data_IF_599791278219
#
_entry.id   IF_599791278219
#
_cell.length_a   1.000
_cell.length_b   1.000
_cell.length_c   1.000
_cell.angle_alpha   90.00
_cell.angle_beta   90.00
_cell.angle_gamma   90.00
#
_symmetry.space_group_name_H-M   'P 1'
#
loop_
_entity.id
_entity.type
_entity.pdbx_description
1 polymer ?
#
# COMPACT_ATOMS: atom_id res chain seq x y z
N UNK A 1 -11.75 -28.80 -27.53
CA UNK A 1 -11.19 -29.05 -28.63
C UNK A 1 -10.16 -27.70 -28.70
N UNK A 2 -8.47 -28.05 -29.04
CA UNK A 2 -8.33 -26.88 -28.60
C UNK A 2 -8.38 -26.66 -30.63
N UNK A 3 -8.16 -25.26 -30.90
CA UNK A 3 -8.02 -24.52 -32.53
C UNK A 3 -6.54 -24.52 -33.09
N UNK A 4 -6.74 -24.95 -34.12
CA UNK A 4 -5.71 -25.49 -34.57
C UNK A 4 -5.37 -24.56 -36.13
N UNK A 5 -4.06 -24.12 -36.29
CA UNK A 5 -3.47 -23.29 -37.35
C UNK A 5 -2.51 -23.81 -38.24
N UNK A 6 -2.77 -24.12 -39.15
CA UNK A 6 -1.92 -24.77 -40.56
C UNK A 6 -1.12 -23.73 -41.13
N UNK A 7 0.33 -23.91 -41.23
CA UNK A 7 1.00 -22.78 -41.87
C UNK A 7 1.76 -23.86 -42.88
N UNK A 8 2.11 -23.03 -44.25
CA UNK A 8 3.30 -23.43 -45.48
C UNK A 8 4.54 -22.68 -45.08
N UNK A 9 5.16 -23.83 -44.55
CA UNK A 9 6.92 -23.31 -44.44
C UNK A 9 7.83 -24.08 -45.40
N UNK A 10 8.44 -23.57 -46.41
CA UNK A 10 9.52 -24.38 -47.12
C UNK A 10 9.23 -25.73 -47.62
N UNK A 11 7.71 -25.63 -48.18
CA UNK A 11 7.23 -26.12 -49.42
C UNK A 11 6.16 -27.46 -48.18
N UNK A 12 6.67 -27.54 -47.00
CA UNK A 12 5.93 -28.03 -46.25
C UNK A 12 4.54 -27.74 -45.36
N UNK A 13 3.95 -28.45 -44.98
CA UNK A 13 2.96 -27.82 -44.09
C UNK A 13 2.95 -28.47 -42.62
N UNK A 14 2.61 -27.22 -41.45
CA UNK A 14 2.93 -27.48 -40.11
C UNK A 14 1.54 -26.86 -39.63
N UNK A 15 1.37 -28.09 -38.94
CA UNK A 15 -0.01 -27.77 -38.17
C UNK A 15 0.36 -27.78 -36.28
N UNK A 16 -0.03 -26.73 -36.25
CA UNK A 16 -0.25 -26.04 -34.38
C UNK A 16 -1.11 -25.63 -33.59
N UNK A 17 -1.36 -26.04 -32.43
CA UNK A 17 -2.23 -25.48 -31.97
C UNK A 17 -2.08 -23.96 -31.73
N UNK A 18 -3.18 -23.07 -32.27
CA UNK A 18 -3.29 -21.73 -32.11
C UNK A 18 -3.02 -20.92 -31.08
N UNK A 19 -3.06 -21.01 -29.67
CA UNK A 19 -2.39 -20.79 -28.55
C UNK A 19 -1.24 -20.99 -28.43
N UNK A 20 -0.28 -21.82 -28.85
CA UNK A 20 1.09 -22.33 -28.74
C UNK A 20 1.62 -21.33 -30.01
N UNK A 21 1.41 -21.01 -30.94
CA UNK A 21 1.88 -20.00 -32.27
C UNK A 21 1.99 -18.81 -31.63
N UNK A 22 0.62 -18.41 -31.22
CA UNK A 22 0.69 -16.86 -30.57
C UNK A 22 1.50 -16.54 -29.46
N UNK A 23 1.39 -18.00 -28.58
CA UNK A 23 2.63 -17.68 -26.86
C UNK A 23 4.23 -17.78 -27.79
N UNK A 24 4.42 -18.48 -28.79
CA UNK A 24 6.02 -18.23 -29.25
C UNK A 24 5.94 -17.08 -30.19
N UNK A 25 5.08 -16.60 -30.77
CA UNK A 25 4.99 -15.20 -31.40
C UNK A 25 5.60 -13.98 -29.99
N UNK A 26 4.60 -14.77 -29.21
CA UNK A 26 5.13 -13.34 -28.14
C UNK A 26 6.01 -13.58 -27.12
N UNK A 27 6.86 -14.67 -27.74
CA UNK A 27 7.94 -14.38 -26.25
C UNK A 27 9.18 -14.39 -27.58
N UNK A 28 8.72 -14.49 -28.89
CA UNK A 28 10.04 -13.75 -29.77
C UNK A 28 10.02 -12.52 -29.88
N UNK A 29 9.07 -11.41 -29.96
CA UNK A 29 8.79 -10.59 -30.03
C UNK A 29 8.64 -9.66 -28.78
N UNK A 30 8.48 -10.02 -27.57
CA UNK A 30 8.34 -9.12 -26.26
C UNK A 30 9.20 -9.42 -25.94
N UNK A 31 10.18 -10.64 -26.03
CA UNK A 31 11.15 -11.60 -25.11
C UNK A 31 10.59 -12.26 -24.15
N UNK A 32 11.30 -12.78 -23.12
CA UNK A 32 10.92 -13.84 -22.44
C UNK A 32 9.97 -12.99 -21.44
N UNK A 33 8.98 -13.75 -20.99
CA UNK A 33 7.70 -13.55 -20.17
C UNK A 33 8.74 -12.57 -18.93
N UNK A 34 8.50 -11.08 -19.18
CA UNK A 34 8.62 -10.44 -18.05
C UNK A 34 7.43 -11.27 -17.30
N UNK A 35 7.65 -11.95 -16.24
CA UNK A 35 6.86 -11.90 -15.38
C UNK A 35 6.64 -10.59 -14.67
N UNK A 36 5.25 -9.69 -14.16
CA UNK A 36 5.29 -8.72 -13.78
C UNK A 36 6.01 -8.59 -12.93
N UNK A 37 6.71 -7.88 -12.36
CA UNK A 37 7.68 -8.18 -11.11
C UNK A 37 6.35 -7.13 -9.98
N UNK A 38 5.47 -7.90 -9.33
CA UNK A 38 4.42 -7.32 -8.36
C UNK A 38 5.83 -7.89 -7.13
N UNK A 39 7.29 -7.24 -7.47
CA UNK A 39 7.78 -7.58 -6.30
C UNK A 39 7.52 -6.00 -5.40
N UNK A 40 6.56 -6.19 -4.69
CA UNK A 40 6.29 -5.45 -3.58
C UNK A 40 8.01 -5.62 -3.17
N UNK A 41 8.22 -4.41 -3.05
CA UNK A 41 9.40 -4.04 -1.68
C UNK A 41 9.44 -4.39 -0.94
N UNK A 42 10.27 -5.43 -0.34
CA UNK A 42 10.48 -6.01 0.93
C UNK A 42 10.55 -5.10 2.11
N UNK A 43 9.34 -5.50 2.91
CA UNK A 43 10.24 -4.56 4.21
C UNK A 43 11.71 -4.36 4.88
N UNK A 44 12.00 -3.12 5.18
CA UNK A 44 12.73 -3.09 5.26
C UNK A 44 13.54 -3.30 7.19
N UNK A 45 14.37 -3.52 7.43
CA UNK A 45 14.89 -4.01 8.76
C UNK A 45 14.11 -3.53 9.95
N UNK A 46 12.98 -3.25 10.74
CA UNK A 46 12.58 -3.16 11.66
C UNK A 46 11.20 -2.96 11.13
N UNK A 47 10.46 -2.52 9.65
CA UNK A 47 9.17 -2.18 9.19
C UNK A 47 8.47 -3.50 9.19
N UNK A 48 6.97 -3.35 9.41
CA UNK A 48 5.75 -4.39 9.32
C UNK A 48 5.04 -3.93 8.04
N UNK A 49 4.79 -4.93 7.29
CA UNK A 49 3.90 -4.88 6.32
C UNK A 49 2.88 -4.81 6.39
N UNK A 50 2.03 -3.69 6.58
CA UNK A 50 0.37 -3.67 7.08
C UNK A 50 -0.70 -3.74 5.77
N UNK A 51 -0.47 -3.82 4.36
CA UNK A 51 -1.23 -4.39 3.19
C UNK A 51 -1.23 -2.90 2.80
N UNK A 52 -1.98 -3.49 1.28
CA UNK A 52 -2.29 -2.69 0.25
C UNK A 52 -3.64 -1.85 0.44
N UNK A 53 -3.80 -0.99 -0.75
CA UNK A 53 -4.98 0.27 -0.27
C UNK A 53 -5.20 -0.11 -2.11
N UNK A 54 -6.12 -0.58 -2.74
CA UNK A 54 -5.97 -0.06 -4.34
C UNK A 54 -7.00 1.49 -4.55
N UNK A 55 -6.56 2.11 -4.70
CA UNK A 55 -7.11 3.66 -4.82
C UNK A 55 -8.52 3.42 -6.33
N UNK A 56 -9.31 4.21 -6.43
CA UNK A 56 -10.45 4.12 -7.52
C UNK A 56 -9.59 4.78 -8.79
N UNK A 57 -8.38 5.23 -8.77
CA UNK A 57 -7.98 5.20 -10.21
C UNK A 57 -6.64 3.61 -10.97
N UNK A 58 -7.01 2.81 -9.65
CA UNK A 58 -6.30 1.55 -10.12
C UNK A 58 -4.81 1.67 -9.35
N UNK A 59 -4.22 2.70 -9.03
CA UNK A 59 -2.58 2.68 -8.40
C UNK A 59 -3.08 1.96 -6.81
N UNK A 60 -2.17 1.01 -6.79
CA UNK A 60 -1.93 0.28 -5.82
C UNK A 60 -0.96 0.93 -4.85
N UNK A 61 -1.31 0.77 -3.72
CA UNK A 61 -0.77 1.61 -2.46
C UNK A 61 -0.66 0.64 -1.14
N UNK A 62 1.07 0.45 -1.19
CA UNK A 62 1.20 -0.53 -0.28
C UNK A 62 1.89 0.18 0.72
N UNK A 63 1.54 -0.39 2.48
CA UNK A 63 1.98 0.70 3.43
C UNK A 63 2.77 -0.07 4.32
N UNK A 64 3.68 0.31 4.92
CA UNK A 64 4.68 -0.45 5.80
C UNK A 64 4.51 0.49 6.90
N UNK A 65 4.41 0.08 8.07
CA UNK A 65 5.04 0.46 9.33
C UNK A 65 6.36 0.60 9.97
N UNK A 66 6.73 1.72 10.54
CA UNK A 66 7.83 1.76 10.70
C UNK A 66 8.12 1.35 12.37
N UNK A 67 9.10 1.57 12.38
CA UNK A 67 9.10 1.08 14.02
C UNK A 67 9.02 2.19 15.21
N UNK A 68 9.07 2.30 16.11
CA UNK A 68 8.77 2.95 17.34
C UNK A 68 7.78 3.87 17.12
N UNK A 69 7.38 4.59 18.44
CA UNK A 69 6.49 5.03 18.74
C UNK A 69 6.60 6.74 19.11
N UNK A 70 5.82 7.85 19.16
CA UNK A 70 6.13 8.87 19.76
C UNK A 70 4.92 9.31 20.81
N UNK A 71 4.83 10.36 21.78
CA UNK A 71 4.12 11.09 22.05
C UNK A 71 4.46 12.16 21.97
N UNK A 72 3.60 12.94 21.32
CA UNK A 72 3.87 14.60 20.76
C UNK A 72 2.83 15.53 21.41
N UNK A 73 3.15 16.72 21.64
CA UNK A 73 2.54 17.16 22.30
C UNK A 73 1.58 18.27 21.12
N UNK A 74 1.60 18.36 20.31
CA UNK A 74 0.55 18.42 19.65
C UNK A 74 0.75 17.73 17.46
N UNK A 75 -0.29 17.80 16.74
CA UNK A 75 -0.46 17.57 15.61
C UNK A 75 0.71 17.60 14.56
N UNK A 76 1.12 18.82 14.94
CA UNK A 76 1.85 19.11 13.59
C UNK A 76 3.54 18.89 14.03
N UNK A 77 3.54 18.80 15.40
CA UNK A 77 5.39 17.85 15.72
C UNK A 77 4.77 16.41 15.62
N UNK A 78 3.78 15.83 15.69
CA UNK A 78 3.61 14.92 14.90
C UNK A 78 3.67 14.34 13.54
N UNK A 79 3.56 15.27 12.77
CA UNK A 79 3.45 15.41 11.20
C UNK A 79 5.23 15.48 11.02
N UNK A 80 5.53 16.55 11.72
CA UNK A 80 7.29 16.82 11.38
C UNK A 80 7.90 15.49 11.90
N UNK A 81 7.76 14.91 13.44
CA UNK A 81 8.25 13.69 13.52
C UNK A 81 8.18 12.28 12.79
N UNK A 82 6.77 12.13 12.07
CA UNK A 82 6.81 11.15 11.42
C UNK A 82 7.85 11.06 9.73
N UNK A 83 7.64 12.95 9.33
CA UNK A 83 9.04 13.06 7.92
C UNK A 83 10.47 13.00 8.45
N UNK A 84 10.90 13.21 9.69
CA UNK A 84 11.79 12.35 10.08
C UNK A 84 12.11 11.22 10.16
N UNK A 85 11.15 10.27 10.58
CA UNK A 85 11.28 8.80 10.54
C UNK A 85 11.40 8.58 9.23
N UNK A 86 11.58 9.35 8.21
CA UNK A 86 11.43 8.86 6.72
C UNK A 86 10.09 8.64 6.26
N UNK A 87 8.62 9.11 6.95
CA UNK A 87 7.54 8.51 6.64
C UNK A 87 6.82 9.76 6.81
N UNK A 88 5.22 9.22 7.18
CA UNK A 88 3.91 10.16 7.39
C UNK A 88 3.14 9.59 8.16
N UNK A 89 2.71 10.57 9.23
CA UNK A 89 0.84 9.60 10.02
C UNK A 89 0.66 8.71 9.14
N UNK A 90 0.01 7.61 9.80
CA UNK A 90 -1.38 7.10 8.81
C UNK A 90 -2.22 7.78 8.18
N UNK A 91 -2.97 7.50 7.48
CA UNK A 91 -4.36 8.09 7.09
C UNK A 91 -5.52 7.09 7.62
N UNK A 92 -6.76 7.56 7.79
CA UNK A 92 -7.80 7.07 8.51
C UNK A 92 -7.66 5.30 8.21
N UNK A 93 -8.10 5.33 6.45
CA UNK A 93 -7.98 3.99 5.92
C UNK A 93 -7.28 2.81 6.51
N UNK A 94 -5.57 3.63 6.41
CA UNK A 94 -4.32 2.90 7.32
C UNK A 94 -4.54 2.53 8.34
N UNK A 95 -4.46 2.98 9.23
CA UNK A 95 -4.91 3.53 10.64
C UNK A 95 -6.04 2.00 11.26
N UNK A 96 -6.99 2.30 10.67
CA UNK A 96 -8.26 1.14 10.42
C UNK A 96 -7.64 -0.45 10.12
N UNK A 97 -6.61 -0.33 8.91
CA UNK A 97 -5.93 -1.51 8.60
C UNK A 97 -5.13 -1.62 9.39
N UNK A 98 -3.85 -1.19 10.26
CA UNK A 98 -3.30 -1.09 11.42
C UNK A 98 -4.22 -1.71 12.80
N UNK A 99 -4.96 -1.53 12.64
CA UNK A 99 -5.79 -1.59 14.10
C UNK A 99 -5.70 -3.36 14.10
N UNK A 100 -6.57 -3.66 12.75
CA UNK A 100 -7.29 -4.89 11.77
C UNK A 100 -5.97 -6.17 12.75
N UNK A 101 -4.55 -5.69 11.43
CA UNK A 101 -3.70 -6.31 11.24
C UNK A 101 -2.18 -6.46 12.50
N UNK A 102 -1.83 -5.37 12.90
CA UNK A 102 -1.10 -4.81 13.85
C UNK A 102 -1.27 -4.03 15.10
N UNK A 103 -2.11 -4.42 15.39
CA UNK A 103 -2.76 -3.62 16.59
C UNK A 103 -1.93 -3.91 17.94
N UNK A 104 -0.93 -5.70 18.08
CA UNK A 104 0.25 -5.98 19.02
C UNK A 104 1.55 -4.92 18.73
N UNK A 105 1.73 -4.23 17.98
CA UNK A 105 2.58 -3.32 18.00
C UNK A 105 2.19 -1.76 18.83
N UNK A 106 1.09 -1.77 18.83
CA UNK A 106 0.65 -0.33 18.93
C UNK A 106 0.52 -0.35 20.87
N UNK A 107 0.72 0.52 21.10
CA UNK A 107 0.07 1.02 22.98
C UNK A 107 -1.58 1.03 22.91
N UNK A 108 -2.42 0.70 23.96
CA UNK A 108 -4.12 1.31 23.91
C UNK A 108 -3.98 2.36 24.69
N UNK A 109 -3.41 3.49 23.61
CA UNK A 109 -4.05 4.85 23.09
C UNK A 109 -4.36 5.41 22.13
N UNK A 110 -4.74 6.88 22.38
CA UNK A 110 -4.93 7.56 20.87
C UNK A 110 -3.80 7.82 19.80
N UNK A 111 -4.10 7.36 18.75
CA UNK A 111 -2.46 8.28 17.26
C UNK A 111 -3.36 8.76 16.49
N UNK A 112 -2.65 10.16 16.62
CA UNK A 112 -2.93 11.10 15.36
C UNK A 112 -2.69 9.88 13.70
N UNK A 113 -3.88 10.54 12.79
CA UNK A 113 -3.73 10.21 11.36
C UNK A 113 -3.39 11.77 10.81
N UNK A 114 -2.43 11.23 9.72
CA UNK A 114 -2.23 12.79 9.12
C UNK A 114 -3.65 13.26 8.67
N UNK A 115 -5.01 13.06 8.81
CA UNK A 115 -6.26 13.81 8.01
C UNK A 115 -6.73 14.60 8.83
N UNK A 116 -6.57 15.51 8.46
CA UNK A 116 -7.47 17.29 8.70
C UNK A 116 -8.83 17.08 8.72
N UNK A 117 -9.65 17.20 9.05
CA UNK A 117 -10.89 17.34 10.10
C UNK A 117 -10.94 18.49 8.77
N UNK A 118 -12.37 18.23 7.94
CA UNK A 118 -13.06 19.08 6.67
C UNK A 118 -13.56 20.18 7.49
N UNK A 119 -14.50 20.00 8.29
CA UNK A 119 -14.82 21.22 9.08
C UNK A 119 -14.29 22.25 9.94
N UNK A 120 -13.48 21.42 10.87
CA UNK A 120 -12.46 22.45 11.47
C UNK A 120 -11.26 22.22 11.37
N UNK A 121 -10.32 23.05 11.12
CA UNK A 121 -9.04 23.13 10.60
C UNK A 121 -7.62 22.93 11.31
N UNK A 122 -8.39 23.14 12.76
CA UNK A 122 -8.01 23.22 14.37
C UNK A 122 -7.86 22.25 14.50
N UNK A 123 -8.68 20.87 13.90
CA UNK A 123 -9.39 19.60 14.64
C UNK A 123 -8.09 18.37 12.85
N UNK A 124 -7.87 17.03 13.79
CA UNK A 124 -7.43 16.15 12.77
C UNK A 124 -7.94 14.93 13.81
N UNK A 125 -8.36 13.74 12.59
CA UNK A 125 -8.48 12.32 13.01
C UNK A 125 -7.46 11.92 14.03
N UNK A 126 -7.86 10.61 14.48
CA UNK A 126 -7.03 10.08 15.36
C UNK A 126 -7.65 8.82 15.83
N UNK A 127 -7.47 7.79 16.08
CA UNK A 127 -7.66 6.13 16.71
C UNK A 127 -7.16 5.76 17.73
N UNK A 128 -8.55 5.32 18.22
CA UNK A 128 -7.66 4.67 19.73
C UNK A 128 -7.67 3.08 19.02
N UNK A 129 -6.18 2.90 20.12
CA UNK A 129 -6.22 1.09 19.16
C UNK A 129 -6.31 0.47 20.55
N UNK A 130 -6.77 0.89 21.59
CA UNK A 130 -7.92 -0.06 22.46
C UNK A 130 -9.02 -0.93 22.27
N UNK A 131 -9.95 -0.16 21.40
CA UNK A 131 -10.89 -0.32 21.03
C UNK A 131 -11.25 -0.05 19.46
N UNK A 132 -10.81 0.29 18.72
CA UNK A 132 -10.84 0.58 16.76
C UNK A 132 -11.52 2.60 16.99
N UNK A 133 -11.94 2.99 17.82
CA UNK A 133 -13.16 3.47 17.17
C UNK A 133 -12.09 4.81 17.10
N UNK A 134 -12.54 5.98 16.01
CA UNK A 134 -11.99 6.83 15.04
C UNK A 134 -13.01 8.01 15.76
N UNK A 135 -12.08 8.98 16.01
CA UNK A 135 -12.28 10.57 16.51
C UNK A 135 -11.86 11.48 15.87
N UNK A 136 -12.51 12.94 16.19
CA UNK A 136 -12.22 13.67 15.27
C UNK A 136 -12.32 15.57 16.00
N UNK A 137 -12.81 15.25 17.51
CA UNK A 137 -13.26 16.32 17.99
C UNK A 137 -12.03 16.77 18.97
N UNK A 138 -10.44 16.03 18.86
CA UNK A 138 -9.19 16.67 19.71
C UNK A 138 -8.57 17.79 19.04
N UNK A 139 -8.60 18.74 19.60
CA UNK A 139 -7.66 19.58 18.53
C UNK A 139 -6.75 19.58 18.28
N UNK A 140 -5.86 19.97 17.28
CA UNK A 140 -4.92 19.84 16.98
C UNK A 140 -3.29 20.30 18.12
N UNK A 141 -3.81 21.05 18.98
CA UNK A 141 -2.91 21.19 20.27
C UNK A 141 -2.68 19.87 21.42
N UNK A 142 -3.82 19.54 20.68
CA UNK A 142 -3.56 18.20 21.97
C UNK A 142 -2.84 17.03 21.88
N UNK A 143 -1.93 16.71 22.97
CA UNK A 143 -0.96 15.41 22.92
C UNK A 143 -1.69 14.00 22.93
N UNK A 144 -1.17 13.59 21.68
CA UNK A 144 -1.51 12.17 21.43
C UNK A 144 -0.16 11.22 20.93
N UNK A 145 -0.33 9.85 20.79
CA UNK A 145 0.66 9.37 20.27
C UNK A 145 0.98 9.59 18.67
N UNK A 146 1.98 8.65 17.98
CA UNK A 146 2.06 8.78 16.92
C UNK A 146 2.93 7.57 16.21
N UNK A 147 2.50 7.08 14.89
CA UNK A 147 3.42 5.88 14.82
C UNK A 147 3.53 6.55 12.79
N UNK A 148 4.72 6.51 12.32
CA UNK A 148 5.46 6.73 11.16
C UNK A 148 5.00 5.45 9.90
N UNK A 149 4.06 5.38 8.52
CA UNK A 149 4.32 4.80 8.40
C UNK A 149 5.03 5.39 6.61
N UNK A 150 5.68 4.24 5.88
CA UNK A 150 5.70 4.75 4.37
C UNK A 150 5.28 3.57 3.08
N UNK A 151 4.78 4.57 2.41
CA UNK A 151 4.39 4.02 1.32
C UNK A 151 4.77 3.75 0.04
N UNK A 152 4.57 2.56 -0.67
CA UNK A 152 5.44 2.47 -1.95
C UNK A 152 3.80 2.55 -2.58
N UNK A 153 4.17 3.11 -4.11
CA UNK A 153 2.82 2.94 -4.96
C UNK A 153 3.72 2.26 -6.28
N UNK A 154 2.46 1.37 -6.96
CA UNK A 154 2.74 0.24 -7.92
C UNK A 154 1.16 0.66 -8.76
N UNK A 155 1.40 1.09 -10.29
CA UNK A 155 0.85 1.32 -10.93
C UNK A 155 0.07 0.16 -11.08
N UNK A 156 -1.51 -0.42 -11.30
CA UNK A 156 -1.85 -1.55 -11.45
C UNK A 156 -2.38 -1.56 -12.91
N UNK A 157 -2.02 -2.93 -13.49
CA UNK A 157 -1.98 -3.80 -14.55
C UNK A 157 -3.63 -4.10 -15.20
N UNK A 158 -4.57 -4.09 -14.27
CA UNK A 158 -5.96 -4.70 -14.56
C UNK A 158 -6.17 -3.56 -15.61
#
# INVERSE_FOLDING_TARGET
MSETTTLKVGGAEVTVETSALFRAWLEKHLGQHIQPSFAIQAARPGERYAGSIIEPSGRMRHTFLLPGDEKVPDWNAGMAWAKDCGGDLPDRVEQAMLNAYLSDEFKPEAYWSNTQHAGYSYNAWYQHFDDGYHYYYYRKSAELRVRAVRRVFSDSVI
#
